data_IF_069988231768
#
_entry.id   IF_069988231768
#
_cell.length_a   1.000
_cell.length_b   1.000
_cell.length_c   1.000
_cell.angle_alpha   90.00
_cell.angle_beta   90.00
_cell.angle_gamma   90.00
#
_symmetry.space_group_name_H-M   'P 1'
#
loop_
_entity.id
_entity.type
_entity.pdbx_description
1 polymer ?
#
# COMPACT_ATOMS: atom_id res chain seq x y z
N UNK A 1 13.18 -11.31 3.40
CA UNK A 1 12.49 -9.69 3.26
C UNK A 1 12.46 -9.28 4.12
N UNK A 2 12.74 -7.61 4.06
CA UNK A 2 13.13 -6.93 5.26
C UNK A 2 11.56 -6.23 5.92
N UNK A 3 11.53 -6.41 6.97
CA UNK A 3 9.67 -6.02 7.47
C UNK A 3 10.59 -4.44 7.88
N UNK A 4 9.85 -3.27 7.41
CA UNK A 4 9.51 -2.01 7.69
C UNK A 4 8.22 -1.80 8.25
N UNK A 5 8.47 -0.69 9.62
CA UNK A 5 6.96 0.03 10.26
C UNK A 5 7.35 1.28 10.30
N UNK A 6 6.50 2.29 9.32
CA UNK A 6 6.63 4.02 9.47
C UNK A 6 4.96 4.47 8.87
N UNK A 7 5.21 5.48 9.38
CA UNK A 7 3.51 5.82 9.62
C UNK A 7 2.36 4.80 9.80
N UNK A 8 2.22 4.57 10.91
CA UNK A 8 1.81 3.54 11.13
C UNK A 8 1.28 2.57 10.09
N UNK A 9 2.22 1.80 9.03
CA UNK A 9 1.71 1.04 8.21
C UNK A 9 2.99 -0.09 8.48
N UNK A 10 2.90 -0.93 7.88
CA UNK A 10 4.04 -2.11 7.76
C UNK A 10 4.12 -3.12 6.30
N UNK A 11 5.23 -2.80 5.80
CA UNK A 11 5.55 -3.30 4.41
C UNK A 11 6.89 -4.05 4.59
N UNK A 12 7.36 -4.48 3.73
CA UNK A 12 8.61 -5.32 3.25
C UNK A 12 9.18 -4.89 2.41
N UNK A 13 10.20 -4.89 2.30
CA UNK A 13 11.46 -4.76 1.54
C UNK A 13 11.98 -6.05 0.93
N UNK A 14 12.83 -6.34 -0.48
CA UNK A 14 13.04 -6.89 -1.28
C UNK A 14 15.01 -6.85 -1.02
N UNK A 15 15.56 -7.18 -0.20
CA UNK A 15 17.27 -7.39 0.32
C UNK A 15 17.99 -6.79 -0.82
N UNK A 16 18.10 -7.22 -2.00
CA UNK A 16 18.48 -6.86 -2.92
C UNK A 16 18.30 -5.65 -3.84
N UNK A 17 16.66 -5.14 -3.71
CA UNK A 17 16.42 -3.73 -4.03
C UNK A 17 17.05 -2.99 -3.50
N UNK A 18 16.84 -3.30 -1.94
CA UNK A 18 17.20 -2.12 -0.67
C UNK A 18 18.71 -1.85 -0.97
N UNK A 19 19.10 -2.30 -1.96
CA UNK A 19 20.86 -1.85 -1.48
C UNK A 19 21.09 -0.62 -2.97
N UNK A 20 20.01 -0.51 -3.34
CA UNK A 20 20.12 1.04 -4.54
C UNK A 20 19.17 2.51 -4.05
N UNK A 21 19.51 3.37 -3.60
CA UNK A 21 19.28 4.44 -2.69
C UNK A 21 18.53 5.02 -3.69
N UNK A 22 18.61 5.05 -5.35
CA UNK A 22 17.61 5.54 -6.08
C UNK A 22 16.24 4.80 -6.49
N UNK A 23 16.19 3.67 -5.95
CA UNK A 23 14.81 2.63 -6.05
C UNK A 23 13.90 2.87 -4.52
N UNK A 24 12.93 3.50 -4.90
CA UNK A 24 11.82 3.02 -3.95
C UNK A 24 10.69 2.15 -3.71
N UNK A 25 10.87 1.28 -3.29
CA UNK A 25 9.70 0.30 -3.12
C UNK A 25 9.35 -0.37 -1.68
N UNK A 26 7.72 -0.87 -1.76
CA UNK A 26 7.21 -1.35 -0.38
C UNK A 26 6.11 -2.74 -1.43
N UNK A 27 6.50 -3.86 -0.71
CA UNK A 27 5.41 -4.76 -0.81
C UNK A 27 4.55 -4.37 0.99
N UNK A 28 3.50 -3.48 0.55
CA UNK A 28 2.39 -3.70 1.44
C UNK A 28 1.91 -4.87 2.09
N UNK A 29 1.64 -4.36 4.01
CA UNK A 29 0.70 -5.40 4.13
C UNK A 29 -0.27 -5.08 4.45
N UNK A 30 -1.62 -6.16 4.41
CA UNK A 30 -3.13 -5.47 5.45
C UNK A 30 -3.02 -4.90 6.03
N UNK A 31 -1.93 -4.20 7.01
CA UNK A 31 -1.68 -3.73 8.50
C UNK A 31 -1.67 -2.42 8.46
N UNK A 32 -2.46 -1.69 9.08
CA UNK A 32 -2.20 -0.14 9.74
C UNK A 32 -3.36 0.95 8.30
N UNK A 33 -4.31 0.27 8.18
CA UNK A 33 -5.29 0.99 7.22
C UNK A 33 -6.25 1.41 8.02
N UNK A 34 -7.37 2.06 7.30
CA UNK A 34 -8.94 2.34 7.51
C UNK A 34 -9.91 1.52 7.40
N UNK A 35 -9.90 0.77 6.66
CA UNK A 35 -11.12 -0.68 6.16
C UNK A 35 -11.45 -1.28 7.28
N UNK A 36 -12.57 -2.00 7.27
CA UNK A 36 -13.17 -2.48 8.10
C UNK A 36 -13.93 -3.86 7.85
N UNK A 37 -14.28 -4.83 8.50
CA UNK A 37 -14.84 -6.17 8.47
C UNK A 37 -13.88 -7.20 7.67
N UNK A 38 -14.41 -7.29 6.39
CA UNK A 38 -13.49 -8.53 5.61
C UNK A 38 -12.05 -7.46 5.03
N UNK A 39 -12.51 -6.21 5.11
CA UNK A 39 -11.47 -5.46 4.46
C UNK A 39 -10.50 -4.90 5.28
N UNK A 40 -10.49 -5.44 6.23
CA UNK A 40 -9.75 -4.62 7.42
C UNK A 40 -7.81 -5.23 7.01
N UNK A 41 -7.24 -3.92 7.12
CA UNK A 41 -7.63 -2.88 7.37
C UNK A 41 -6.98 -1.68 6.23
N UNK A 42 -5.56 -2.19 5.15
CA UNK A 42 -5.45 -1.34 4.60
C UNK A 42 -5.28 -1.83 2.99
N UNK A 43 -6.85 -2.33 2.60
CA UNK A 43 -7.47 -2.27 1.24
C UNK A 43 -7.07 -0.81 0.48
N UNK A 44 -6.65 -1.71 -0.75
CA UNK A 44 -6.59 -0.16 -1.82
C UNK A 44 -7.49 -0.69 -2.89
N UNK A 45 -8.27 -1.91 -2.78
CA UNK A 45 -9.11 -2.23 -3.73
C UNK A 45 -10.33 -1.29 -3.77
N UNK A 46 -10.58 -0.44 -5.35
CA UNK A 46 -12.21 0.19 -5.30
C UNK A 46 -13.01 -0.49 -5.73
N UNK A 47 -13.16 -2.32 -6.22
CA UNK A 47 -13.55 -2.87 -6.86
C UNK A 47 -14.02 -4.24 -5.77
N UNK A 48 -14.10 -4.15 -4.73
CA UNK A 48 -14.38 -5.11 -4.38
C UNK A 48 -15.35 -4.67 -2.78
N UNK A 49 -15.90 -3.85 -3.32
CA UNK A 49 -17.29 -3.84 -1.56
C UNK A 49 -17.33 -2.79 -1.18
N UNK A 50 -15.59 -2.62 -0.76
CA UNK A 50 -14.80 -1.55 0.80
C UNK A 50 -15.69 -0.11 0.31
N UNK A 51 -15.73 0.25 1.68
CA UNK A 51 -16.03 2.06 1.99
C UNK A 51 -15.33 2.74 0.76
N UNK A 52 -15.30 3.56 -0.47
CA UNK A 52 -15.04 4.47 -1.57
C UNK A 52 -13.56 5.16 -0.43
N UNK A 53 -14.20 6.03 0.81
CA UNK A 53 -13.57 7.01 1.92
C UNK A 53 -12.20 6.06 2.00
N UNK A 54 -12.48 4.94 2.96
CA UNK A 54 -11.34 3.67 3.61
C UNK A 54 -10.37 3.74 2.67
N UNK A 55 -10.59 3.17 1.24
CA UNK A 55 -9.61 2.77 -0.31
C UNK A 55 -9.13 4.44 -0.24
N UNK A 56 -9.50 5.29 -0.25
CA UNK A 56 -9.03 6.50 -0.84
C UNK A 56 -7.93 7.00 0.16
N UNK A 57 -8.11 6.93 1.63
CA UNK A 57 -6.85 7.04 2.97
C UNK A 57 -5.82 6.01 2.72
N UNK A 58 -6.73 4.54 2.79
CA UNK A 58 -5.07 3.74 2.85
C UNK A 58 -4.46 4.45 0.96
N UNK A 59 -5.06 4.34 -0.04
CA UNK A 59 -4.04 4.55 -1.29
C UNK A 59 -3.13 5.81 -0.60
N UNK A 60 -3.76 6.84 -0.04
CA UNK A 60 -2.89 8.35 0.64
C UNK A 60 -2.19 8.11 1.46
N UNK A 61 -2.44 7.08 2.49
CA UNK A 61 -1.22 5.61 3.07
C UNK A 61 -0.07 5.95 2.94
N UNK A 62 0.04 5.21 1.89
CA UNK A 62 0.69 4.70 1.01
C UNK A 62 1.40 5.60 -0.13
N UNK A 63 0.64 6.23 -0.76
CA UNK A 63 1.88 7.47 -1.40
C UNK A 63 2.38 8.45 -0.85
N UNK A 64 1.85 8.76 0.39
CA UNK A 64 2.85 8.96 1.33
C UNK A 64 4.33 8.26 2.05
N UNK A 65 3.90 7.24 2.00
CA UNK A 65 5.48 6.23 2.56
C UNK A 65 6.35 6.42 1.07
N UNK A 66 5.58 6.40 -0.22
CA UNK A 66 6.38 6.63 -1.26
C UNK A 66 6.58 7.74 -1.52
N UNK A 67 6.60 8.87 -0.46
CA UNK A 67 7.56 10.40 -0.81
C UNK A 67 6.13 11.07 -1.58
N UNK A 68 5.16 11.10 -1.60
CA UNK A 68 3.79 11.54 -2.29
C UNK A 68 3.76 11.88 -3.68
N UNK A 69 4.29 10.53 -3.80
CA UNK A 69 3.98 10.44 -5.72
C UNK A 69 2.73 10.13 -5.66
N UNK A 70 2.53 10.84 -7.03
CA UNK A 70 0.92 10.24 -7.83
C UNK A 70 0.74 8.81 -7.79
N UNK A 71 0.05 7.89 -7.51
CA UNK A 71 0.17 6.63 -7.62
C UNK A 71 -0.98 6.54 -8.45
N UNK A 72 0.00 5.43 -9.65
CA UNK A 72 -0.69 4.57 -11.37
C UNK A 72 -1.93 3.19 -10.92
N UNK A 73 -2.68 3.37 -10.85
CA UNK A 73 -3.69 2.05 -10.94
C UNK A 73 -4.30 1.75 -12.30
N UNK A 74 -4.16 0.49 -12.21
CA UNK A 74 -4.49 -0.52 -13.76
C UNK A 74 -5.75 -0.85 -13.40
N UNK A 75 -6.78 -1.18 -14.07
CA UNK A 75 -7.84 -2.11 -14.39
C UNK A 75 -7.44 -3.27 -14.55
N UNK A 76 -7.45 -3.87 -13.51
CA UNK A 76 -6.50 -5.78 -13.57
C UNK A 76 -7.80 -6.45 -14.48
N UNK A 77 -7.49 -7.08 -15.55
CA UNK A 77 -8.71 -8.10 -16.37
C UNK A 77 -7.63 -9.72 -16.43
N UNK A 78 -7.04 -10.07 -16.19
CA UNK A 78 -6.04 -10.87 -15.88
C UNK A 78 -5.83 -11.48 -17.43
N UNK A 79 -5.52 -10.26 -18.51
CA UNK A 79 -5.43 -10.27 -19.67
C UNK A 79 -3.58 -10.18 -19.95
#
# INVERSE_FOLDING_TARGET
MILKQKNGISFFQFPNLALFADIRHAIFTRNGGHSSGPFLSLNVSSGVGDEEKAVKENRALISREMGEKESVFARQVHG
#
